data_IF_230413974860
#
_entry.id   IF_230413974860
#
_cell.length_a   1.000
_cell.length_b   1.000
_cell.length_c   1.000
_cell.angle_alpha   90.00
_cell.angle_beta   90.00
_cell.angle_gamma   90.00
#
_symmetry.space_group_name_H-M   'P 1'
#
loop_
_entity.id
_entity.type
_entity.pdbx_description
1 polymer ?
#
# COMPACT_ATOMS: atom_id res chain seq x y z
N UNK A 1 -2.46 19.12 -33.25
CA UNK A 1 -3.19 19.89 -31.90
C UNK A 1 -2.09 20.28 -31.50
N UNK A 2 -1.70 21.71 -31.33
CA UNK A 2 -0.27 22.26 -30.49
C UNK A 2 0.14 21.91 -29.42
N UNK A 3 1.62 21.09 -29.40
CA UNK A 3 1.77 20.77 -28.00
C UNK A 3 1.57 21.66 -26.68
N UNK A 4 1.52 21.60 -25.30
CA UNK A 4 1.35 22.44 -24.18
C UNK A 4 2.89 22.75 -23.81
N UNK A 5 3.68 23.47 -24.16
CA UNK A 5 5.33 23.91 -23.71
C UNK A 5 5.16 24.13 -22.51
N UNK A 6 4.43 24.87 -21.65
CA UNK A 6 4.25 25.15 -20.38
C UNK A 6 4.11 23.63 -19.80
N UNK A 7 3.72 22.43 -19.70
CA UNK A 7 3.44 21.58 -18.94
C UNK A 7 4.66 20.72 -19.34
N UNK A 8 5.44 20.89 -20.65
CA UNK A 8 5.94 20.03 -20.60
C UNK A 8 7.69 20.76 -20.51
N UNK A 9 7.66 22.00 -19.87
CA UNK A 9 8.69 22.79 -19.34
C UNK A 9 8.79 22.69 -18.03
N UNK A 10 7.95 22.16 -17.49
CA UNK A 10 7.82 22.12 -16.48
C UNK A 10 7.96 20.62 -16.10
N UNK A 11 7.63 19.45 -16.82
CA UNK A 11 8.15 18.02 -16.86
C UNK A 11 10.00 17.97 -16.99
N UNK A 12 10.46 18.60 -18.05
CA UNK A 12 11.73 19.00 -17.84
C UNK A 12 12.26 19.48 -16.73
N UNK A 13 12.08 20.37 -16.29
CA UNK A 13 12.54 20.70 -15.16
C UNK A 13 12.28 19.80 -13.68
N UNK A 14 11.51 18.62 -13.75
CA UNK A 14 11.17 18.00 -12.56
C UNK A 14 11.84 16.93 -12.96
N UNK A 15 12.68 16.61 -14.39
CA UNK A 15 13.57 15.92 -14.61
C UNK A 15 14.97 16.19 -14.23
N UNK A 16 15.21 17.26 -14.64
CA UNK A 16 16.15 17.46 -13.90
C UNK A 16 16.69 18.05 -12.62
N UNK A 17 16.01 17.81 -12.00
CA UNK A 17 15.39 17.86 -10.49
C UNK A 17 16.06 16.75 -9.47
N UNK A 18 15.45 15.69 -10.62
CA UNK A 18 15.57 14.55 -10.28
C UNK A 18 17.09 13.76 -10.15
N UNK A 19 17.53 14.18 -11.48
CA UNK A 19 19.13 13.50 -12.19
C UNK A 19 19.38 14.34 -11.39
N UNK A 20 19.82 15.51 -10.78
CA UNK A 20 21.03 16.13 -9.70
C UNK A 20 20.77 15.93 -8.44
N UNK A 21 19.52 15.79 -7.83
CA UNK A 21 19.10 15.34 -6.83
C UNK A 21 19.42 13.75 -6.26
N UNK A 22 20.17 13.37 -4.90
CA UNK A 22 20.16 12.66 -3.53
C UNK A 22 18.67 12.27 -3.03
N UNK A 23 17.46 10.90 -3.37
CA UNK A 23 16.38 11.08 -3.02
C UNK A 23 16.54 10.26 -1.95
N UNK A 24 15.92 10.88 -0.49
CA UNK A 24 16.20 9.87 1.03
C UNK A 24 14.40 10.00 1.17
N UNK A 25 13.74 10.05 0.06
CA UNK A 25 12.11 9.17 0.94
C UNK A 25 12.23 8.39 0.19
N UNK A 26 11.76 7.23 1.12
CA UNK A 26 11.82 6.19 1.13
C UNK A 26 10.68 5.47 0.53
N UNK A 27 9.26 6.02 0.65
CA UNK A 27 8.70 5.29 -0.62
C UNK A 27 8.77 6.05 -1.97
N UNK A 28 9.90 6.64 -2.20
CA UNK A 28 9.78 6.90 -3.62
C UNK A 28 11.05 6.20 -4.34
N UNK A 29 10.46 5.82 -5.33
CA UNK A 29 11.33 4.87 -6.23
C UNK A 29 11.52 5.47 -8.03
N UNK A 30 12.90 5.50 -8.47
CA UNK A 30 12.43 5.52 -9.93
C UNK A 30 12.52 4.70 -10.67
N UNK A 31 11.36 4.55 -11.59
CA UNK A 31 10.52 3.28 -12.27
C UNK A 31 11.63 3.25 -13.78
N UNK A 32 11.83 2.35 -14.29
CA UNK A 32 12.05 2.16 -15.45
C UNK A 32 11.28 3.19 -16.23
N UNK A 33 12.37 3.42 -17.53
CA UNK A 33 11.59 3.71 -18.64
C UNK A 33 10.56 2.85 -19.53
N UNK A 34 10.32 1.78 -19.22
CA UNK A 34 8.85 0.82 -19.85
C UNK A 34 7.97 1.27 -19.02
N UNK A 35 8.38 1.42 -17.36
CA UNK A 35 6.96 1.67 -16.75
C UNK A 35 6.52 3.38 -17.58
N UNK A 36 7.19 3.95 -17.45
CA UNK A 36 7.03 5.43 -17.93
C UNK A 36 5.99 5.48 -19.59
N UNK A 37 6.98 4.49 -20.43
CA UNK A 37 6.22 4.82 -21.76
C UNK A 37 4.61 3.73 -21.97
N UNK A 38 4.46 2.64 -20.55
CA UNK A 38 3.53 2.41 -20.50
C UNK A 38 2.32 2.44 -20.47
N UNK A 39 2.36 3.86 -18.92
CA UNK A 39 1.99 4.28 -18.39
C UNK A 39 0.77 5.22 -19.21
N UNK A 40 2.15 5.99 -20.09
CA UNK A 40 1.63 7.15 -21.00
C UNK A 40 0.84 6.43 -22.56
N UNK A 41 1.05 5.80 -22.31
CA UNK A 41 0.40 4.89 -24.21
C UNK A 41 -1.27 4.95 -24.04
N UNK A 42 -1.65 4.63 -25.60
CA UNK A 42 -2.76 4.52 -25.28
C UNK A 42 -4.20 3.66 -24.21
N UNK A 43 -3.39 2.92 -24.21
CA UNK A 43 -4.09 2.33 -22.96
C UNK A 43 -4.98 3.13 -21.83
N UNK A 44 -4.27 4.44 -22.08
CA UNK A 44 -4.63 5.56 -20.61
C UNK A 44 -6.20 5.94 -21.55
N UNK A 45 -6.68 5.76 -22.61
CA UNK A 45 -7.53 6.53 -23.20
C UNK A 45 -8.71 4.97 -22.97
N UNK A 46 -8.68 4.07 -22.36
CA UNK A 46 -9.88 3.08 -22.52
C UNK A 46 -10.62 2.67 -20.64
N UNK A 47 -11.86 3.16 -20.96
CA UNK A 47 -12.52 3.30 -19.52
C UNK A 47 -12.96 1.33 -19.60
N UNK A 48 -12.25 1.08 -18.78
CA UNK A 48 -12.32 -1.13 -17.71
C UNK A 48 -13.03 -1.00 -16.75
N UNK A 49 -13.95 -0.68 -16.60
CA UNK A 49 -14.58 -0.61 -15.16
C UNK A 49 -15.12 -2.18 -15.02
N UNK A 50 -15.25 -2.60 -13.82
CA UNK A 50 -15.16 -4.18 -13.94
C UNK A 50 -13.64 -5.05 -13.94
N UNK A 51 -13.91 -6.39 -13.84
CA UNK A 51 -13.23 -7.70 -14.00
C UNK A 51 -12.32 -7.90 -14.98
N UNK A 52 -11.25 -8.65 -15.71
CA UNK A 52 -11.35 -9.24 -17.23
C UNK A 52 -12.29 -10.56 -16.96
N UNK A 53 -12.79 -9.88 -18.35
CA UNK A 53 -14.05 -10.97 -19.12
C UNK A 53 -15.28 -10.98 -18.50
N UNK A 54 -14.87 -9.83 -17.44
CA UNK A 54 -16.55 -9.39 -16.82
C UNK A 54 -16.57 -7.54 -16.29
N UNK A 55 -16.30 -7.03 -17.86
CA UNK A 55 -16.78 -5.53 -17.79
C UNK A 55 -18.23 -5.17 -18.21
N UNK A 56 -18.25 -3.58 -17.52
CA UNK A 56 -19.51 -3.36 -18.10
C UNK A 56 -19.47 -2.56 -19.21
N UNK A 57 -18.40 -2.60 -19.86
CA UNK A 57 -17.79 -1.69 -21.55
C UNK A 57 -17.61 -2.83 -22.27
N UNK A 58 -17.75 -2.33 -23.27
CA UNK A 58 -17.05 -3.43 -24.59
C UNK A 58 -15.74 -2.57 -24.62
N UNK A 59 -15.21 -3.85 -25.89
CA UNK A 59 -13.46 -3.06 -26.29
C UNK A 59 -12.86 -3.51 -25.45
N UNK A 60 -12.87 -4.07 -24.59
CA UNK A 60 -11.82 -4.55 -23.36
C UNK A 60 -11.52 -5.42 -23.32
N UNK A 61 -11.66 -6.50 -24.42
CA UNK A 61 -10.29 -7.93 -24.71
C UNK A 61 -9.01 -7.45 -24.61
N UNK A 62 -8.53 -6.39 -25.12
CA UNK A 62 -6.99 -6.02 -25.17
C UNK A 62 -6.67 -5.71 -23.72
N UNK A 63 -7.09 -4.97 -23.45
CA UNK A 63 -6.66 -4.64 -21.79
C UNK A 63 -6.87 -5.35 -20.72
N UNK A 64 -7.80 -6.22 -21.10
CA UNK A 64 -7.71 -7.97 -20.32
C UNK A 64 -6.69 -8.64 -20.40
N UNK A 65 -5.91 -8.25 -21.31
CA UNK A 65 -4.62 -8.94 -21.31
C UNK A 65 -3.59 -8.63 -20.58
N UNK A 66 -3.62 -6.91 -20.57
CA UNK A 66 -2.53 -6.30 -19.59
C UNK A 66 -3.08 -6.64 -18.12
N UNK A 67 -3.95 -6.59 -17.42
CA UNK A 67 -4.30 -6.76 -16.34
C UNK A 67 -4.19 -8.19 -15.90
N UNK A 68 -4.68 -9.21 -16.72
CA UNK A 68 -4.05 -10.71 -16.56
C UNK A 68 -2.93 -11.20 -16.33
N UNK A 69 -1.61 -10.10 -17.44
CA UNK A 69 -0.57 -10.35 -17.26
C UNK A 69 0.25 -10.20 -14.94
N UNK A 70 -0.53 -8.88 -15.41
CA UNK A 70 -0.14 -8.24 -13.94
C UNK A 70 -0.54 -8.86 -12.94
N UNK A 71 -1.87 -9.65 -12.84
CA UNK A 71 -2.49 -10.73 -12.05
C UNK A 71 -1.11 -11.46 -11.97
N UNK A 72 -0.99 -12.65 -12.75
CA UNK A 72 -0.31 -13.85 -12.94
C UNK A 72 1.28 -13.38 -12.91
N UNK A 73 1.81 -12.33 -12.64
CA UNK A 73 3.38 -11.93 -12.47
C UNK A 73 3.24 -11.59 -10.98
N UNK A 74 2.20 -10.82 -10.30
CA UNK A 74 1.85 -10.69 -9.20
C UNK A 74 2.18 -12.16 -8.21
N UNK A 75 1.19 -12.71 -8.92
CA UNK A 75 1.28 -13.96 -8.08
C UNK A 75 2.39 -14.46 -8.10
N UNK A 76 3.06 -14.83 -9.12
CA UNK A 76 4.76 -15.78 -9.17
C UNK A 76 5.64 -14.87 -8.19
N UNK A 77 5.67 -13.46 -8.07
CA UNK A 77 6.57 -12.60 -7.35
C UNK A 77 6.48 -12.82 -5.80
N UNK A 78 4.63 -13.17 -5.46
CA UNK A 78 4.33 -13.46 -4.26
C UNK A 78 3.92 -14.42 -3.76
N UNK A 79 4.22 -15.73 -4.62
CA UNK A 79 3.82 -16.99 -4.75
C UNK A 79 2.55 -16.89 -3.97
N UNK A 80 0.94 -16.23 -4.45
CA UNK A 80 0.23 -15.92 -3.84
C UNK A 80 -0.87 -16.51 -5.37
N UNK A 81 -2.08 -17.14 -4.12
CA UNK A 81 -2.76 -17.55 -5.11
C UNK A 81 -4.21 -16.98 -5.74
N UNK A 82 -4.47 -15.63 -4.90
CA UNK A 82 -4.88 -14.60 -5.67
C UNK A 82 -4.02 -13.00 -5.78
N UNK A 83 -4.45 -12.40 -6.68
CA UNK A 83 -3.98 -11.11 -6.87
C UNK A 83 -5.12 -9.99 -7.48
N UNK A 84 -5.41 -9.23 -6.77
CA UNK A 84 -6.14 -7.55 -7.51
C UNK A 84 -4.50 -6.39 -7.86
N UNK A 85 -4.80 -6.05 -8.87
CA UNK A 85 -4.40 -5.19 -9.53
C UNK A 85 -4.51 -4.10 -9.62
N UNK A 86 -5.76 -3.65 -9.40
CA UNK A 86 -6.76 -2.42 -9.77
C UNK A 86 -6.56 -1.62 -8.73
N UNK A 87 -6.32 -1.40 -7.76
CA UNK A 87 -6.04 0.14 -7.06
C UNK A 87 -4.60 0.56 -7.36
N UNK A 88 -4.88 1.88 -7.13
CA UNK A 88 -4.20 3.05 -7.93
C UNK A 88 -2.60 3.34 -7.37
N UNK A 89 -3.12 2.80 -5.72
CA UNK A 89 -2.13 3.31 -4.60
C UNK A 89 -2.77 2.28 -3.65
N UNK A 90 -1.21 2.59 -2.66
CA UNK A 90 -1.17 1.77 -1.86
C UNK A 90 -2.54 1.89 -0.54
N UNK A 91 -2.62 3.07 -0.55
CA UNK A 91 -3.67 3.81 0.45
C UNK A 91 -4.98 3.31 -0.11
N UNK A 92 -5.35 3.21 -1.26
CA UNK A 92 -6.13 2.69 -1.96
C UNK A 92 -6.66 0.93 -1.39
N UNK A 93 -5.51 0.49 -1.57
CA UNK A 93 -5.09 -1.27 -1.67
C UNK A 93 -5.59 -1.50 -0.10
N UNK A 94 -5.06 -0.46 0.62
CA UNK A 94 -5.35 -0.97 1.87
C UNK A 94 -7.00 -0.48 2.42
N UNK A 95 -7.22 0.04 2.44
CA UNK A 95 -8.56 0.83 1.88
C UNK A 95 -9.92 -0.14 1.95
N UNK A 96 -9.10 -0.81 0.73
CA UNK A 96 -10.19 -2.03 0.37
C UNK A 96 -10.09 -3.00 1.16
N UNK A 97 -8.39 -3.49 1.85
CA UNK A 97 -8.30 -4.15 2.52
C UNK A 97 -9.34 -4.00 4.05
N UNK A 98 -9.83 -2.81 4.45
CA UNK A 98 -10.15 -2.35 5.50
C UNK A 98 -11.61 -2.44 5.61
N UNK A 99 -12.20 -1.97 4.33
CA UNK A 99 -13.23 -2.34 3.94
C UNK A 99 -14.18 -3.86 3.95
N UNK A 100 -13.17 -4.69 2.93
CA UNK A 100 -13.45 -5.95 2.93
C UNK A 100 -13.35 -7.08 5.01
N UNK A 101 -12.21 -6.53 5.87
CA UNK A 101 -12.23 -6.88 7.24
C UNK A 101 -12.96 -6.38 8.06
N UNK A 102 -13.35 -5.02 8.16
CA UNK A 102 -13.50 -4.16 9.43
C UNK A 102 -14.87 -3.57 9.05
N UNK A 103 -15.77 -3.23 10.11
CA UNK A 103 -16.81 -2.21 10.34
C UNK A 103 -16.38 -1.21 10.80
N UNK A 104 -17.20 -0.11 10.68
CA UNK A 104 -17.07 1.23 11.28
C UNK A 104 -16.57 1.31 12.30
N UNK A 105 -15.39 1.76 13.35
CA UNK A 105 -15.21 1.46 14.86
C UNK A 105 -14.53 -0.03 15.24
N UNK A 106 -14.56 -0.76 13.92
CA UNK A 106 -13.45 -1.67 14.72
C UNK A 106 -11.94 -1.38 15.01
N UNK A 107 -11.29 -1.94 16.37
CA UNK A 107 -10.48 -1.61 16.39
C UNK A 107 -9.27 -2.86 15.45
N UNK A 108 -8.40 -1.64 15.11
CA UNK A 108 -6.81 -2.44 14.37
C UNK A 108 -5.79 -2.25 14.89
N UNK A 109 -4.72 -2.73 14.28
CA UNK A 109 -3.43 -2.00 14.90
C UNK A 109 -2.45 -2.35 13.79
N UNK A 110 -1.41 -1.06 13.70
CA UNK A 110 -0.38 -0.62 13.19
C UNK A 110 0.89 -0.25 13.57
N UNK A 111 1.97 0.09 13.52
CA UNK A 111 3.19 0.46 13.63
C UNK A 111 2.61 2.34 13.66
N UNK A 112 2.79 2.55 14.99
CA UNK A 112 2.80 4.35 15.66
C UNK A 112 3.85 4.99 14.13
N UNK A 113 2.69 6.29 13.57
CA UNK A 113 3.36 7.13 12.58
C UNK A 113 4.53 7.74 13.04
N UNK A 114 4.76 8.08 14.19
CA UNK A 114 5.94 8.57 15.04
C UNK A 114 7.24 7.71 14.81
N UNK A 115 7.38 6.14 14.85
CA UNK A 115 8.21 5.44 14.84
C UNK A 115 8.38 4.95 13.15
N UNK A 116 7.64 5.32 11.94
CA UNK A 116 7.74 5.19 10.93
C UNK A 116 6.95 3.80 10.27
N UNK A 117 5.84 4.18 11.12
CA UNK A 117 4.15 3.70 10.34
C UNK A 117 3.79 4.73 9.48
N UNK A 118 2.73 4.22 8.31
CA UNK A 118 2.11 4.93 7.53
C UNK A 118 1.06 5.53 7.65
N UNK A 119 0.33 6.77 7.14
CA UNK A 119 -0.65 7.69 7.72
C UNK A 119 -1.52 6.46 7.32
N UNK A 120 -2.08 5.66 6.43
CA UNK A 120 -3.47 4.61 6.16
C UNK A 120 -3.02 3.78 7.32
N UNK A 121 -1.85 3.72 8.63
CA UNK A 121 -2.12 2.73 9.95
C UNK A 121 -2.93 3.29 10.85
N UNK A 122 -3.59 4.31 10.60
CA UNK A 122 -4.50 4.66 11.52
C UNK A 122 -4.19 6.18 12.29
N UNK A 123 -4.07 7.02 11.42
CA UNK A 123 -3.73 8.12 11.70
C UNK A 123 -4.80 9.03 11.70
N UNK A 124 -5.10 10.31 12.64
CA UNK A 124 -6.55 11.12 12.52
C UNK A 124 -6.52 11.97 11.38
N UNK A 125 -5.96 12.04 10.14
CA UNK A 125 -6.06 13.23 9.36
C UNK A 125 -6.08 11.82 8.30
N UNK A 126 -5.91 10.63 8.44
CA UNK A 126 -6.74 9.57 7.15
C UNK A 126 -7.82 8.85 7.35
N UNK A 127 -8.29 8.57 6.69
CA UNK A 127 -9.84 7.38 6.18
C UNK A 127 -9.57 6.53 7.79
N UNK A 128 -8.54 5.99 7.46
CA UNK A 128 -8.40 4.24 8.58
C UNK A 128 -8.34 5.12 9.98
N UNK A 129 -7.88 6.08 10.38
CA UNK A 129 -8.03 6.90 11.91
C UNK A 129 -9.58 7.28 11.78
N UNK A 130 -9.89 7.88 10.93
CA UNK A 130 -11.45 8.45 11.17
C UNK A 130 -12.58 7.59 10.90
N UNK A 131 -12.60 6.78 10.38
CA UNK A 131 -13.85 5.27 10.52
C UNK A 131 -13.67 4.17 11.21
N UNK A 132 -12.30 3.86 11.72
CA UNK A 132 -11.74 2.88 12.09
C UNK A 132 -10.96 3.41 13.41
N UNK A 133 -10.79 2.20 14.84
CA UNK A 133 -10.13 2.68 16.20
C UNK A 133 -8.73 2.03 16.11
N UNK A 134 -8.24 2.96 16.12
CA UNK A 134 -6.44 2.41 15.75
C UNK A 134 -6.30 1.76 16.75
N UNK A 135 -5.38 1.21 17.32
CA UNK A 135 -4.11 0.63 18.20
C UNK A 135 -3.08 1.00 17.85
N UNK A 136 -2.01 1.06 18.63
CA UNK A 136 -0.25 1.26 17.97
C UNK A 136 0.70 0.46 18.98
N UNK A 137 1.27 -0.35 18.31
CA UNK A 137 2.70 -0.67 18.18
C UNK A 137 3.72 0.22 18.45
N UNK A 138 4.66 0.14 18.71
CA UNK A 138 5.83 0.88 19.04
C UNK A 138 7.34 0.85 18.91
N UNK A 139 8.50 1.25 18.65
CA UNK A 139 9.61 0.71 18.51
C UNK A 139 9.90 1.09 20.03
N UNK A 140 11.15 -0.02 20.75
CA UNK A 140 11.62 -0.25 21.54
C UNK A 140 12.53 1.26 21.78
N UNK A 141 12.80 2.66 22.64
CA UNK A 141 13.32 3.60 22.71
C UNK A 141 14.99 3.19 22.82
N UNK A 142 15.07 2.02 23.15
CA UNK A 142 16.92 1.39 23.18
C UNK A 142 17.23 1.46 22.49
N UNK A 143 16.54 0.33 21.39
CA UNK A 143 17.47 -0.35 20.46
C UNK A 143 17.18 -0.41 19.44
N UNK A 144 15.60 1.10 18.81
CA UNK A 144 15.05 1.23 18.18
C UNK A 144 14.57 0.37 16.99
N UNK A 145 14.01 -0.52 17.87
CA UNK A 145 13.64 -2.06 17.67
C UNK A 145 11.85 -2.21 17.52
N UNK A 146 11.23 -2.81 16.35
CA UNK A 146 9.84 -2.98 17.27
C UNK A 146 9.47 -3.16 18.28
N UNK A 147 9.32 -2.88 19.40
CA UNK A 147 8.90 -3.73 20.63
C UNK A 147 7.71 -4.61 20.63
N UNK A 148 8.08 -6.44 20.29
CA UNK A 148 7.49 -6.77 19.91
C UNK A 148 6.37 -7.57 20.93
N UNK A 149 7.01 -7.51 22.62
CA UNK A 149 6.38 -7.53 23.95
C UNK A 149 5.24 -6.54 24.03
N UNK A 150 5.56 -5.06 23.96
CA UNK A 150 4.80 -4.39 24.21
C UNK A 150 3.21 -4.70 23.24
N UNK A 151 3.69 -4.89 21.86
CA UNK A 151 2.74 -4.99 20.90
C UNK A 151 1.92 -6.04 21.57
N UNK A 152 2.65 -7.45 21.90
CA UNK A 152 1.60 -8.66 22.47
C UNK A 152 0.68 -8.05 23.92
N UNK A 153 1.16 -6.82 24.85
CA UNK A 153 0.73 -6.99 25.67
C UNK A 153 -0.80 -5.58 25.18
N UNK A 154 -0.76 -4.86 24.02
CA UNK A 154 -1.53 -3.96 23.32
C UNK A 154 -2.62 -4.73 22.91
N UNK A 155 -1.94 -5.71 21.75
CA UNK A 155 -2.90 -6.55 21.63
C UNK A 155 -3.96 -7.06 21.97
N UNK A 156 -3.24 -8.07 23.46
CA UNK A 156 -4.17 -8.79 24.57
C UNK A 156 -5.25 -7.68 25.07
N UNK A 157 -4.56 -6.30 25.24
CA UNK A 157 -5.93 -5.67 25.64
C UNK A 157 -6.61 -4.83 24.81
N UNK A 158 -6.33 -4.50 24.05
CA UNK A 158 -7.11 -3.86 22.86
C UNK A 158 -7.86 -4.95 21.70
N UNK A 159 -7.48 -6.35 21.96
CA UNK A 159 -8.42 -7.67 21.29
C UNK A 159 -8.41 -6.62 19.58
N UNK A 160 -7.51 -6.62 19.10
CA UNK A 160 -7.84 -5.38 17.73
C UNK A 160 -8.26 -6.95 16.57
N UNK A 161 -9.36 -6.18 15.41
CA UNK A 161 -9.78 -7.60 15.11
C UNK A 161 -8.44 -7.88 13.30
N UNK A 162 -8.18 -6.68 13.07
CA UNK A 162 -6.49 -6.81 12.73
C UNK A 162 -4.96 -6.02 12.93
N UNK A 163 -4.10 -6.88 12.09
CA UNK A 163 -2.65 -6.33 12.55
C UNK A 163 -1.94 -6.33 11.35
N UNK A 164 -1.58 -4.78 11.35
CA UNK A 164 -0.86 -4.67 9.80
C UNK A 164 0.54 -4.38 10.41
N UNK A 165 1.70 -5.61 9.59
CA UNK A 165 2.73 -6.28 9.96
C UNK A 165 3.33 -5.04 8.27
N UNK A 166 4.29 -3.76 8.92
CA UNK A 166 5.41 -3.29 7.83
C UNK A 166 5.21 -1.61 8.29
N UNK A 167 5.70 -0.90 7.55
CA UNK A 167 5.92 0.69 7.85
C UNK A 167 6.49 1.70 6.65
N UNK A 168 6.84 2.44 6.90
CA UNK A 168 7.50 3.38 5.64
C UNK A 168 8.53 3.72 5.51
N UNK A 169 8.96 4.25 7.04
CA UNK A 169 10.12 4.98 7.33
C UNK A 169 10.68 3.93 8.24
N UNK A 170 10.56 2.40 8.47
CA UNK A 170 11.33 1.65 9.42
C UNK A 170 12.22 0.92 8.49
N UNK A 171 13.50 0.85 8.73
CA UNK A 171 14.75 0.65 8.15
C UNK A 171 15.39 -1.59 8.98
N UNK A 172 14.66 -1.67 9.81
CA UNK A 172 15.24 -2.72 10.05
C UNK A 172 14.35 -3.96 9.97
N UNK A 173 14.91 -5.28 10.14
CA UNK A 173 13.70 -6.57 9.34
C UNK A 173 12.59 -6.52 10.77
N UNK A 174 11.73 -7.27 9.99
CA UNK A 174 10.72 -7.33 10.44
C UNK A 174 10.22 -8.65 10.94
N UNK A 175 10.12 -9.45 12.12
CA UNK A 175 9.71 -10.55 12.75
C UNK A 175 8.30 -11.08 12.28
N UNK A 176 7.85 -10.92 11.11
CA UNK A 176 6.66 -11.77 10.81
C UNK A 176 5.80 -12.78 11.44
N UNK A 177 7.02 -13.38 11.71
CA UNK A 177 6.58 -14.96 12.54
C UNK A 177 6.06 -14.16 13.92
N UNK A 178 6.97 -13.73 14.41
CA UNK A 178 6.31 -13.14 15.78
C UNK A 178 4.96 -12.52 16.42
N UNK A 179 4.73 -11.73 14.87
CA UNK A 179 3.83 -11.08 14.45
C UNK A 179 2.48 -11.69 14.33
N UNK A 180 2.82 -12.33 13.71
CA UNK A 180 1.61 -13.86 13.23
C UNK A 180 1.05 -14.39 14.22
N UNK A 181 1.97 -15.02 15.12
CA UNK A 181 2.25 -15.51 16.25
C UNK A 181 1.22 -14.96 17.50
N UNK A 182 1.38 -13.41 17.38
CA UNK A 182 0.57 -12.33 18.43
C UNK A 182 -1.03 -11.97 17.83
N UNK A 183 -1.10 -12.08 16.39
CA UNK A 183 -2.50 -12.23 15.62
C UNK A 183 -2.98 -13.25 15.83
N UNK A 184 -2.64 -14.43 16.08
CA UNK A 184 -3.22 -15.70 16.03
C UNK A 184 -4.03 -16.03 17.87
N UNK A 185 -2.67 -15.42 18.78
CA UNK A 185 -3.61 -15.44 19.76
C UNK A 185 -4.82 -14.46 20.22
N UNK A 186 -4.99 -13.56 19.21
CA UNK A 186 -5.85 -13.01 19.43
C UNK A 186 -6.98 -13.03 18.90
N UNK A 187 -6.73 -13.45 17.62
CA UNK A 187 -7.70 -14.30 16.29
C UNK A 187 -7.95 -12.70 15.16
N UNK A 188 -6.79 -11.99 15.79
CA UNK A 188 -6.73 -11.27 14.17
C UNK A 188 -6.19 -11.61 12.72
N UNK A 189 -6.90 -10.82 11.96
CA UNK A 189 -5.85 -11.28 10.58
C UNK A 189 -5.20 -10.18 10.66
N UNK A 190 -3.72 -10.94 9.96
CA UNK A 190 -2.63 -10.50 10.08
C UNK A 190 -2.08 -10.30 8.17
#
# INVERSE_FOLDING_TARGET
MKRDDLIFDIIEKEHQRQLKGIELIASENFVSEQVMQAMGSCLTNKYAEGYPGKRYYGGCEVVDQSERIAIERLKEIFGAEWANVQPHSGAQANAAVFLAVLNPGDKFMGLNLAHGGHLSHGSLVNTSGIIYTPCEYNLNAETGRVDYDQMEEVALREKPKMIIGGGSAYSREWDYKRMREIADKVGAIF
#
